data_IF_576108055607
#
_entry.id   IF_576108055607
#
_cell.length_a   1.000
_cell.length_b   1.000
_cell.length_c   1.000
_cell.angle_alpha   90.00
_cell.angle_beta   90.00
_cell.angle_gamma   90.00
#
_symmetry.space_group_name_H-M   'P 1'
#
loop_
_entity.id
_entity.type
_entity.pdbx_description
1 polymer ?
#
# COMPACT_ATOMS: atom_id res chain seq x y z
N UNK A 1 14.05 14.76 -2.95
CA UNK A 1 12.50 14.33 -2.18
C UNK A 1 12.24 13.25 -3.81
N UNK A 2 11.99 11.79 -3.44
CA UNK A 2 12.10 11.11 -4.24
C UNK A 2 10.55 10.19 -4.57
N UNK A 3 10.68 9.76 -5.61
CA UNK A 3 9.10 8.98 -6.19
C UNK A 3 9.53 7.96 -6.50
N UNK A 4 7.84 6.87 -6.32
CA UNK A 4 8.04 6.03 -6.53
C UNK A 4 6.00 4.98 -6.52
N UNK A 5 6.31 4.15 -7.47
CA UNK A 5 5.04 3.18 -7.01
C UNK A 5 5.24 1.70 -6.41
N UNK A 6 4.18 1.80 -5.55
CA UNK A 6 4.38 0.28 -4.99
C UNK A 6 2.92 -0.19 -4.53
N UNK A 7 3.40 -1.53 -5.25
CA UNK A 7 2.03 -2.53 -4.88
C UNK A 7 1.00 -2.11 -3.45
N UNK A 8 -0.18 -1.58 -3.40
CA UNK A 8 -1.31 -2.03 -2.55
C UNK A 8 -1.15 -3.44 -2.22
N UNK A 9 -0.79 -3.75 -0.98
CA UNK A 9 -0.68 -5.21 -0.08
C UNK A 9 -1.67 -5.34 1.00
N UNK A 10 -2.46 -4.32 1.12
CA UNK A 10 -3.23 -4.22 2.38
C UNK A 10 -3.32 -2.43 3.06
N UNK A 11 -4.73 -2.22 4.03
CA UNK A 11 -5.16 -1.07 4.53
C UNK A 11 -5.29 -1.16 6.17
N UNK A 12 -4.96 0.00 6.76
CA UNK A 12 -5.58 -0.01 8.12
C UNK A 12 -7.19 0.41 7.92
N UNK A 13 -8.05 -0.04 8.30
CA UNK A 13 -9.41 0.53 8.58
C UNK A 13 -9.53 1.77 9.41
N UNK A 14 -9.98 3.22 8.89
CA UNK A 14 -10.25 4.24 9.55
C UNK A 14 -12.45 4.03 8.81
N UNK A 15 -12.98 5.00 10.12
CA UNK A 15 -14.72 4.37 9.64
C UNK A 15 -14.91 4.82 8.83
N UNK A 16 -14.30 5.78 8.24
CA UNK A 16 -15.38 6.24 6.90
C UNK A 16 -13.83 6.21 5.58
N UNK A 17 -13.02 5.52 6.38
CA UNK A 17 -12.28 5.23 4.85
C UNK A 17 -10.78 4.41 5.24
N UNK A 18 -9.78 4.51 4.77
CA UNK A 18 -8.22 4.24 5.39
C UNK A 18 -7.31 5.26 6.00
N UNK A 19 -7.31 4.40 7.30
CA UNK A 19 -6.29 5.13 8.15
C UNK A 19 -4.33 5.31 7.42
N UNK A 20 -3.99 4.19 6.76
CA UNK A 20 -2.93 4.18 6.47
C UNK A 20 -2.77 2.38 5.10
N UNK A 21 -2.15 2.43 3.67
CA UNK A 21 -1.69 1.17 3.33
C UNK A 21 -0.89 1.18 3.43
N UNK A 22 -0.72 -0.38 3.02
CA UNK A 22 0.48 -1.30 3.41
C UNK A 22 1.25 -1.33 1.89
N UNK A 23 2.26 -1.15 1.59
CA UNK A 23 3.02 -1.10 0.37
C UNK A 23 3.70 -2.60 0.58
N UNK A 24 4.07 -2.91 -0.88
CA UNK A 24 5.06 -3.88 -1.16
C UNK A 24 5.63 -3.21 -2.30
N UNK A 25 7.00 -4.37 -2.29
CA UNK A 25 8.15 -3.98 -3.30
C UNK A 25 8.37 -5.42 -4.14
N UNK A 26 7.93 -5.63 -5.42
CA UNK A 26 8.36 -6.57 -6.42
C UNK A 26 10.14 -7.00 -6.19
N UNK A 27 10.59 -8.01 -5.87
CA UNK A 27 11.78 -8.51 -5.98
C UNK A 27 12.41 -9.77 -6.55
N UNK A 28 12.49 -9.73 -7.63
CA UNK A 28 12.62 -10.91 -8.61
C UNK A 28 10.94 -11.56 -8.45
N UNK A 29 10.52 -12.71 -8.10
CA UNK A 29 9.16 -13.45 -7.62
C UNK A 29 8.19 -12.80 -6.57
N UNK A 30 9.30 -12.20 -5.62
CA UNK A 30 8.88 -12.05 -4.15
C UNK A 30 8.06 -10.69 -4.17
N UNK A 31 7.50 -10.42 -3.13
CA UNK A 31 6.09 -9.50 -2.97
C UNK A 31 6.73 -8.96 -1.22
N UNK A 32 7.50 -8.21 -1.27
CA UNK A 32 8.11 -7.96 0.15
C UNK A 32 7.41 -6.56 0.71
N UNK A 33 7.26 -6.92 1.84
CA UNK A 33 7.03 -5.19 2.56
C UNK A 33 8.03 -4.51 2.67
N UNK A 34 7.64 -3.26 1.99
CA UNK A 34 8.03 -2.03 2.19
C UNK A 34 8.03 -0.27 3.31
N UNK A 35 7.12 -1.14 3.60
CA UNK A 35 6.36 0.03 4.74
C UNK A 35 5.32 0.41 4.57
N UNK A 36 4.36 1.59 5.47
CA UNK A 36 3.44 2.17 5.31
C UNK A 36 3.32 3.57 4.94
N UNK A 37 2.77 4.13 4.02
CA UNK A 37 1.92 5.65 4.26
C UNK A 37 0.64 5.81 4.76
N UNK A 38 0.75 6.86 5.60
CA UNK A 38 -0.71 7.09 5.82
C UNK A 38 -0.88 8.94 6.05
N UNK A 39 -0.60 10.12 5.21
CA UNK A 39 -0.65 10.94 5.12
C UNK A 39 -0.75 11.21 3.40
N UNK A 40 -0.87 12.33 2.89
CA UNK A 40 -1.07 12.69 1.44
C UNK A 40 -2.19 12.65 0.88
N UNK A 41 -3.47 12.20 1.18
CA UNK A 41 -4.48 12.46 0.85
C UNK A 41 -5.95 13.37 2.13
N UNK A 42 -6.95 13.86 1.42
CA UNK A 42 -8.11 14.09 1.99
C UNK A 42 -8.83 13.86 2.82
N UNK A 43 -9.79 13.30 3.11
CA UNK A 43 -10.52 12.29 3.78
C UNK A 43 -11.89 11.90 2.48
N UNK A 44 -12.07 12.73 1.43
CA UNK A 44 -12.53 12.35 0.64
C UNK A 44 -12.06 11.52 -0.05
N UNK A 45 -10.70 11.27 -0.36
CA UNK A 45 -9.69 10.40 -1.27
C UNK A 45 -9.43 9.05 -0.50
N UNK A 46 -9.18 9.55 1.04
CA UNK A 46 -9.19 8.10 2.09
C UNK A 46 -10.65 7.66 1.80
N UNK A 47 -11.55 8.08 1.81
CA UNK A 47 -13.04 7.05 1.44
C UNK A 47 -13.18 6.68 -0.29
N UNK A 48 -12.51 7.03 -0.64
CA UNK A 48 -11.95 6.67 -2.10
C UNK A 48 -11.40 5.76 -2.21
N UNK A 49 -10.68 5.54 -1.92
CA UNK A 49 -9.47 4.74 -2.00
C UNK A 49 -10.16 3.53 -1.12
N UNK A 50 -10.69 3.65 0.07
CA UNK A 50 -11.09 2.70 0.72
C UNK A 50 -12.25 2.12 -0.20
N UNK A 51 -13.15 2.36 -0.69
CA UNK A 51 -14.06 1.69 -2.31
C UNK A 51 -13.45 0.98 -3.06
N UNK A 52 -12.27 1.39 -3.81
CA UNK A 52 -11.86 0.90 -4.37
C UNK A 52 -10.96 -0.58 -3.92
N UNK A 53 -10.24 -0.30 -2.64
CA UNK A 53 -9.38 -1.75 -2.19
C UNK A 53 -11.05 -2.64 -1.67
N UNK A 54 -11.61 -1.95 -0.75
CA UNK A 54 -12.94 -3.36 -0.54
C UNK A 54 -13.19 -4.32 -1.76
N UNK A 55 -13.47 -3.72 -2.82
CA UNK A 55 -13.42 -4.87 -4.21
C UNK A 55 -12.49 -5.94 -4.11
N UNK A 56 -11.28 -5.74 -3.90
CA UNK A 56 -9.79 -6.56 -3.76
C UNK A 56 -9.69 -7.04 -2.41
N UNK A 57 -10.35 -7.12 -1.73
CA UNK A 57 -9.84 -7.60 -0.34
C UNK A 57 -9.67 -9.49 -0.12
N UNK A 58 -8.86 -10.02 0.21
CA UNK A 58 -7.98 -10.93 0.35
C UNK A 58 -8.15 -11.81 1.69
N UNK A 59 -8.58 -12.58 1.80
CA UNK A 59 -8.24 -13.39 3.24
C UNK A 59 -6.83 -13.73 3.74
N UNK A 60 -5.88 -13.54 3.24
CA UNK A 60 -4.08 -14.14 3.41
C UNK A 60 -3.50 -12.67 2.69
N UNK A 61 -2.52 -12.61 3.33
CA UNK A 61 -1.43 -12.14 2.86
C UNK A 61 -0.97 -12.45 1.68
N UNK A 62 -0.72 -11.83 0.47
CA UNK A 62 0.41 -11.97 -0.80
C UNK A 62 2.07 -11.71 -0.67
N UNK A 63 2.44 -11.22 0.57
CA UNK A 63 3.89 -10.83 0.69
C UNK A 63 4.30 -12.28 0.89
N UNK A 64 5.23 -12.44 0.20
CA UNK A 64 6.45 -13.72 0.81
C UNK A 64 6.69 -13.59 1.84
N UNK A 65 6.76 -13.02 2.90
CA UNK A 65 7.27 -12.51 4.27
C UNK A 65 6.40 -11.73 5.23
N UNK A 66 6.00 -12.60 6.50
CA UNK A 66 4.76 -12.42 7.57
C UNK A 66 5.41 -11.19 7.69
N UNK A 67 4.50 -10.14 8.52
CA UNK A 67 4.55 -9.14 9.10
C UNK A 67 4.06 -9.10 10.60
N UNK A 68 4.91 -8.31 11.84
CA UNK A 68 4.29 -8.80 13.13
C UNK A 68 3.50 -8.31 13.39
N UNK A 69 2.55 -8.99 14.00
CA UNK A 69 0.74 -8.46 14.45
C UNK A 69 0.31 -7.04 13.96
N UNK A 70 -0.03 -7.30 12.19
CA UNK A 70 -0.51 -6.84 11.60
C UNK A 70 -1.95 -6.15 11.69
N UNK A 71 -2.55 -4.77 11.62
CA UNK A 71 -3.59 -4.05 11.52
C UNK A 71 -4.09 -3.90 9.85
N UNK A 72 -3.71 -4.98 9.63
CA UNK A 72 -4.05 -5.06 8.19
C UNK A 72 -5.54 -5.86 7.57
N UNK A 73 -6.14 -5.07 6.74
CA UNK A 73 -7.14 -5.75 5.93
C UNK A 73 -6.38 -5.95 4.53
N UNK A 74 -6.14 -7.27 4.18
CA UNK A 74 -5.15 -7.96 2.85
C UNK A 74 -6.57 -7.45 2.03
N UNK A 75 -5.92 -7.27 0.79
CA UNK A 75 -5.48 -6.77 -0.46
C UNK A 75 -5.09 -7.42 -1.47
N UNK A 76 -5.52 -8.06 -2.80
CA UNK A 76 -4.90 -9.06 -4.09
C UNK A 76 -4.48 -7.00 -4.69
N UNK A 77 -2.38 -7.57 -5.02
CA UNK A 77 -2.04 -6.65 -5.38
C UNK A 77 -2.46 -5.95 -6.86
N UNK A 78 -3.28 -5.55 -6.88
CA UNK A 78 -4.17 -5.29 -8.26
C UNK A 78 -4.15 -3.51 -8.55
N UNK A 79 -3.96 -2.66 -7.23
CA UNK A 79 -3.02 -1.83 -7.08
C UNK A 79 -2.06 -1.23 -7.12
N UNK A 80 -1.49 -0.10 -6.88
CA UNK A 80 -0.30 0.93 -6.71
C UNK A 80 -0.20 2.31 -6.55
N UNK A 81 0.27 2.77 -5.05
CA UNK A 81 -0.18 3.64 -4.61
C UNK A 81 1.35 4.55 -5.41
N UNK A 82 0.96 5.44 -5.76
CA UNK A 82 1.89 6.71 -6.32
C UNK A 82 2.43 7.11 -4.69
N UNK A 83 3.63 7.15 -4.61
CA UNK A 83 4.28 7.72 -2.94
C UNK A 83 5.49 8.87 -3.46
N UNK A 84 5.49 10.09 -2.82
CA UNK A 84 6.51 10.77 -2.38
C UNK A 84 7.27 10.23 -1.10
N UNK A 85 9.04 10.47 -0.98
CA UNK A 85 9.15 9.79 0.35
C UNK A 85 10.67 10.18 0.19
N UNK A 86 11.27 10.70 1.54
CA UNK A 86 12.88 11.04 1.97
C UNK A 86 13.66 9.93 1.41
N UNK A 87 13.79 9.04 1.83
CA UNK A 87 14.69 7.96 2.20
C UNK A 87 14.16 6.73 1.79
N UNK A 88 14.52 5.38 1.64
CA UNK A 88 14.51 3.99 1.67
C UNK A 88 15.31 3.72 3.09
N UNK A 89 14.79 3.46 4.06
CA UNK A 89 15.80 2.68 5.07
C UNK A 89 16.56 1.09 4.78
N UNK A 90 17.67 0.71 5.68
CA UNK A 90 18.76 -0.07 5.38
C UNK A 90 17.65 -1.36 5.42
N UNK A 91 16.81 -1.32 6.27
CA UNK A 91 15.61 -2.45 6.31
C UNK A 91 14.80 -2.53 5.11
N UNK A 92 14.62 -1.73 3.92
CA UNK A 92 13.68 -1.76 2.45
C UNK A 92 12.79 -0.75 3.11
N UNK A 93 12.35 0.00 3.86
CA UNK A 93 10.92 0.53 4.65
C UNK A 93 11.12 2.14 3.93
N UNK A 94 10.31 2.79 3.38
CA UNK A 94 9.90 4.22 2.88
C UNK A 94 9.99 5.11 4.51
N UNK A 95 10.56 6.20 4.12
CA UNK A 95 10.49 7.01 5.47
C UNK A 95 10.19 8.74 5.11
N UNK A 96 9.67 9.06 5.60
CA UNK A 96 8.96 10.24 5.77
C UNK A 96 7.62 10.17 4.29
N UNK A 97 7.16 9.05 4.13
CA UNK A 97 5.97 9.50 2.48
C UNK A 97 4.96 9.85 2.67
N UNK A 98 4.27 10.16 1.60
CA UNK A 98 2.96 10.42 1.28
C UNK A 98 2.43 10.19 0.65
N UNK A 99 1.13 10.08 0.36
CA UNK A 99 0.69 9.49 -0.91
C UNK A 99 0.21 10.61 -1.66
N UNK A 100 0.49 10.18 -3.45
CA UNK A 100 0.20 10.94 -4.37
C UNK A 100 -1.06 10.38 -5.15
N UNK A 101 -1.27 9.14 -5.24
CA UNK A 101 -2.33 8.86 -6.26
C UNK A 101 -2.28 6.82 -6.11
N UNK A 102 -3.59 6.70 -6.65
CA UNK A 102 -4.18 5.56 -6.35
C UNK A 102 -4.12 5.04 -7.82
N UNK A 103 -3.39 3.97 -8.55
CA UNK A 103 -3.48 3.22 -9.72
C UNK A 103 -3.77 1.83 -10.00
N UNK A 104 -4.63 1.59 -10.59
CA UNK A 104 -5.42 0.23 -10.86
C UNK A 104 -4.08 -0.11 -11.64
N UNK A 105 -3.23 -1.59 -11.58
CA UNK A 105 -2.35 -1.87 -12.44
C UNK A 105 -3.45 -2.54 -13.82
N UNK A 106 -3.18 -2.36 -15.31
CA UNK A 106 -3.28 -3.43 -16.11
C UNK A 106 -3.05 -4.59 -15.66
N UNK A 107 -4.47 -5.16 -16.04
CA UNK A 107 -3.97 -7.22 -16.26
C UNK A 107 -3.30 -7.36 -17.13
N UNK A 108 -2.37 -7.22 -17.64
CA UNK A 108 -1.61 -8.01 -18.46
C UNK A 108 -0.86 -9.66 -17.87
N UNK A 109 -1.43 -10.41 -17.95
CA UNK A 109 -1.04 -12.06 -17.61
C UNK A 109 -0.17 -11.96 -19.01
#
# INVERSE_FOLDING_TARGET
MQKGKFPVVGFVKDPSGVAALYLGKREGKDLVYTGKVGTGWSRTVSSQIRKQLDGVVSPKSKLTRPIRKPKATWVEPKFYADVEYRDITSEGLLRASSFKGLIKGSGRT
#
